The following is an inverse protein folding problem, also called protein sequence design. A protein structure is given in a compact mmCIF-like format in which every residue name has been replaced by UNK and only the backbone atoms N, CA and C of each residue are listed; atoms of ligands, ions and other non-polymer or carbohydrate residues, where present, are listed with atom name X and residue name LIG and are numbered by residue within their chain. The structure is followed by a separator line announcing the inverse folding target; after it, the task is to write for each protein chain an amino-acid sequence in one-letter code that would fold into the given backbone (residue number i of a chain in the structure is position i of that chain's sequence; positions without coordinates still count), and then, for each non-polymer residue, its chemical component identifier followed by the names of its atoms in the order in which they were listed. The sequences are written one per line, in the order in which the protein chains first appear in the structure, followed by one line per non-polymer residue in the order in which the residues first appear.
data_IF_813902695512
#
_entry.id   IF_813902695512
#
_cell.length_a   1.000
_cell.length_b   1.000
_cell.length_c   1.000
_cell.angle_alpha   90.00
_cell.angle_beta   90.00
_cell.angle_gamma   90.00
#
_symmetry.space_group_name_H-M   'P 1'
#
loop_
_entity.id
_entity.type
_entity.pdbx_description
1 polymer ?
#
# COMPACT_ATOMS: atom_id res chain seq x y z
N UNK A 1 19.37 13.38 -12.84
CA UNK A 1 20.12 12.41 -13.23
C UNK A 1 20.31 11.46 -12.77
N UNK A 2 20.50 9.56 -12.87
CA UNK A 2 20.40 8.75 -11.91
C UNK A 2 22.04 8.30 -12.23
N UNK A 3 22.81 8.09 -11.43
CA UNK A 3 24.05 6.47 -11.57
C UNK A 3 23.53 5.18 -10.28
N UNK A 4 23.56 4.44 -10.86
CA UNK A 4 23.15 3.58 -9.66
C UNK A 4 24.08 2.24 -10.08
N UNK A 5 24.37 1.78 -8.79
CA UNK A 5 24.74 -0.26 -8.83
C UNK A 5 24.21 -0.51 -7.99
N UNK A 6 23.30 -1.89 -8.30
CA UNK A 6 22.66 -2.64 -7.86
C UNK A 6 23.51 -4.26 -8.09
N UNK A 7 23.05 -4.85 -6.81
CA UNK A 7 23.68 -6.23 -6.66
C UNK A 7 22.36 -7.13 -6.05
N UNK A 8 22.06 -8.24 -7.08
CA UNK A 8 20.97 -8.43 -6.14
C UNK A 8 21.12 -10.17 -6.48
N UNK A 9 21.21 -11.51 -5.04
CA UNK A 9 21.15 -12.08 -5.30
C UNK A 9 20.04 -12.91 -4.83
N UNK A 10 19.29 -14.04 -4.88
CA UNK A 10 18.70 -14.50 -4.53
C UNK A 10 18.80 -16.03 -4.33
N UNK A 11 18.03 -16.50 -2.85
CA UNK A 11 18.26 -18.25 -2.44
C UNK A 11 17.04 -18.58 -3.04
N UNK A 12 16.75 -19.89 -2.52
CA UNK A 12 15.53 -21.00 -2.61
C UNK A 12 14.27 -19.92 -1.83
N UNK A 13 14.96 -19.60 -0.55
CA UNK A 13 14.00 -18.53 0.58
C UNK A 13 14.73 -17.36 1.01
N UNK A 14 15.28 -16.96 0.49
CA UNK A 14 16.95 -15.57 0.39
C UNK A 14 16.74 -14.45 -0.36
N UNK A 15 16.43 -13.47 0.13
CA UNK A 15 17.19 -12.41 -1.12
C UNK A 15 18.31 -11.50 -0.08
N UNK A 16 18.89 -10.89 -1.32
CA UNK A 16 19.75 -10.23 -0.64
C UNK A 16 19.87 -8.72 -1.71
N UNK A 17 19.63 -7.53 -1.96
CA UNK A 17 19.85 -6.69 -2.17
C UNK A 17 20.87 -5.74 -1.56
N UNK A 18 21.75 -5.25 -2.54
CA UNK A 18 22.76 -4.31 -2.16
C UNK A 18 22.45 -2.77 -3.70
N UNK A 19 22.34 -1.89 -3.07
CA UNK A 19 21.75 -1.11 -3.73
C UNK A 19 23.05 0.21 -3.72
N UNK A 20 23.63 1.15 -4.42
CA UNK A 20 24.41 2.18 -4.18
C UNK A 20 24.04 3.45 -5.69
N UNK A 21 23.59 4.79 -5.01
CA UNK A 21 23.53 5.66 -6.25
C UNK A 21 23.75 6.72 -5.68
N UNK A 22 23.61 7.30 -7.14
CA UNK A 22 24.03 9.40 -7.08
C UNK A 22 23.04 9.57 -7.63
N UNK A 23 22.11 10.40 -7.10
CA UNK A 23 20.90 11.39 -7.90
C UNK A 23 21.43 13.02 -7.98
N UNK A 24 21.01 13.31 -9.02
CA UNK A 24 21.27 14.97 -9.27
C UNK A 24 19.67 15.21 -9.31
N UNK A 25 19.31 16.12 -8.81
CA UNK A 25 17.90 16.70 -9.02
C UNK A 25 18.24 18.30 -9.71
N UNK A 26 17.86 18.26 -11.26
CA UNK A 26 18.21 20.02 -11.96
C UNK A 26 17.66 20.74 -11.62
N UNK A 27 16.25 20.74 -10.92
CA UNK A 27 15.25 21.31 -10.14
C UNK A 27 15.43 22.36 -8.99
N UNK A 28 16.64 21.84 -8.49
CA UNK A 28 17.28 22.52 -7.28
C UNK A 28 18.02 23.73 -7.25
N UNK A 29 17.62 24.87 -6.89
CA UNK A 29 18.00 26.36 -7.42
C UNK A 29 19.53 26.25 -6.52
N UNK A 30 19.40 25.68 -5.37
CA UNK A 30 21.02 25.79 -4.83
C UNK A 30 21.76 24.66 -5.50
N UNK A 31 23.22 25.02 -5.99
CA UNK A 31 24.00 23.35 -6.86
C UNK A 31 24.54 22.76 -5.94
N UNK A 32 24.98 22.71 -4.88
CA UNK A 32 25.63 22.09 -3.83
C UNK A 32 24.13 21.26 -3.34
N UNK A 33 22.85 21.44 -2.81
CA UNK A 33 22.22 20.71 -2.90
C UNK A 33 21.73 20.19 -4.09
N UNK A 34 22.17 19.88 -5.01
CA UNK A 34 21.61 19.07 -6.73
C UNK A 34 21.79 17.38 -5.99
N UNK A 35 22.54 17.23 -5.23
CA UNK A 35 23.42 15.65 -5.77
C UNK A 35 22.58 15.22 -3.87
N UNK A 36 22.23 14.24 -4.50
CA UNK A 36 22.06 13.05 -2.87
C UNK A 36 22.56 11.61 -3.24
N UNK A 37 23.03 10.87 -2.07
CA UNK A 37 23.87 9.89 -1.77
C UNK A 37 23.39 8.65 -1.45
N UNK A 38 23.41 7.68 -2.29
CA UNK A 38 22.67 6.23 -1.16
C UNK A 38 23.85 5.23 -1.32
N UNK A 39 24.30 5.33 -0.31
CA UNK A 39 25.76 4.80 0.11
C UNK A 39 26.23 4.11 1.54
N UNK A 40 25.80 2.61 1.72
CA UNK A 40 25.00 1.96 0.56
C UNK A 40 23.37 1.76 1.03
N UNK A 41 22.53 1.07 0.38
CA UNK A 41 21.39 0.24 0.98
C UNK A 41 21.66 -1.13 0.91
N UNK A 42 21.55 -2.03 1.84
CA UNK A 42 21.72 -2.76 2.00
C UNK A 42 20.14 -4.08 2.18
N UNK A 43 18.99 -4.75 1.44
CA UNK A 43 18.24 -5.16 1.81
C UNK A 43 18.84 -6.75 2.31
N UNK A 44 18.51 -7.42 3.38
CA UNK A 44 18.52 -8.95 3.10
C UNK A 44 16.57 -9.06 3.41
N UNK A 45 16.44 -10.15 3.15
CA UNK A 45 15.10 -10.62 3.33
C UNK A 45 14.91 -12.38 3.34
N UNK A 46 14.36 -12.78 4.32
CA UNK A 46 14.09 -14.31 4.53
C UNK A 46 12.82 -14.41 4.63
N UNK A 47 12.47 -16.04 4.43
CA UNK A 47 10.36 -16.20 4.14
C UNK A 47 11.09 -17.99 4.34
N UNK A 48 10.00 -17.67 5.41
CA UNK A 48 9.69 -19.03 6.22
C UNK A 48 11.16 -19.01 7.16
N UNK A 49 11.39 -17.94 7.90
CA UNK A 49 12.60 -18.08 8.58
C UNK A 49 12.55 -18.87 9.28
N UNK A 50 11.35 -19.66 10.24
CA UNK A 50 11.73 -21.03 10.91
C UNK A 50 10.74 -21.52 10.22
N UNK A 51 10.99 -23.02 9.89
CA UNK A 51 11.10 -23.78 8.77
C UNK A 51 8.74 -24.01 8.76
N UNK A 52 8.70 -23.78 7.70
CA UNK A 52 7.02 -23.40 7.50
C UNK A 52 6.05 -23.19 8.37
N UNK A 53 6.35 -22.09 8.32
CA UNK A 53 5.73 -20.87 9.86
C UNK A 53 5.13 -20.22 9.04
N UNK A 54 5.33 -19.36 7.83
CA UNK A 54 4.71 -18.05 7.41
C UNK A 54 5.44 -17.20 8.13
N UNK A 55 6.32 -16.73 8.99
CA UNK A 55 7.09 -16.18 9.47
C UNK A 55 8.43 -15.34 9.13
N UNK A 56 8.08 -14.20 8.59
CA UNK A 56 9.06 -13.63 7.17
C UNK A 56 10.04 -12.84 8.11
N UNK A 57 11.48 -12.66 8.09
CA UNK A 57 11.95 -11.58 8.54
C UNK A 57 12.59 -10.90 7.37
N UNK A 58 12.73 -9.17 7.16
CA UNK A 58 13.38 -8.59 6.37
C UNK A 58 14.35 -7.29 7.00
N UNK A 59 15.54 -7.40 6.82
CA UNK A 59 16.17 -6.48 7.26
C UNK A 59 16.63 -5.69 6.34
N UNK A 60 16.66 -4.00 7.01
CA UNK A 60 16.96 -2.82 5.67
C UNK A 60 18.26 -1.94 6.12
N UNK A 61 19.22 -2.04 5.61
CA UNK A 61 19.92 -0.89 6.28
C UNK A 61 20.30 0.39 5.23
N UNK A 62 20.28 1.36 5.55
CA UNK A 62 20.59 2.56 4.64
C UNK A 62 20.89 3.94 4.88
N UNK A 63 22.15 4.31 3.94
CA UNK A 63 22.43 5.20 4.34
C UNK A 63 22.51 6.37 3.69
N UNK A 64 21.73 7.46 3.56
CA UNK A 64 21.82 8.42 2.70
C UNK A 64 21.80 9.50 3.47
N UNK A 65 22.81 10.53 2.30
CA UNK A 65 23.17 12.18 2.26
C UNK A 65 21.89 12.82 1.19
N UNK A 66 21.70 13.96 1.79
CA UNK A 66 20.68 14.89 1.25
C UNK A 66 21.39 16.25 1.65
N UNK A 67 20.77 17.25 0.68
CA UNK A 67 21.13 18.86 1.20
C UNK A 67 22.51 18.84 1.50
N UNK A 68 23.73 18.64 0.67
CA UNK A 68 24.88 18.57 0.38
C UNK A 68 25.33 17.83 2.24
N UNK A 69 24.81 17.92 3.20
CA UNK A 69 25.04 17.99 4.43
C UNK A 69 24.74 16.95 5.87
N UNK A 70 22.93 16.32 5.24
CA UNK A 70 22.83 15.91 5.77
C UNK A 70 22.46 14.38 6.13
N UNK A 71 22.82 13.87 6.68
CA UNK A 71 23.09 12.44 6.89
C UNK A 71 22.41 11.51 7.55
N UNK A 72 21.42 10.52 7.18
CA UNK A 72 20.73 9.83 7.64
C UNK A 72 21.27 8.39 7.31
N UNK A 73 21.45 7.45 8.49
CA UNK A 73 21.72 5.72 8.52
C UNK A 73 20.68 5.53 8.76
N UNK A 74 20.12 4.73 8.60
CA UNK A 74 18.34 3.92 9.22
C UNK A 74 19.30 1.89 8.94
N UNK A 75 18.60 1.56 9.85
CA UNK A 75 18.59 -0.06 9.92
C UNK A 75 17.17 -0.51 10.80
N UNK A 76 16.27 -1.24 9.95
CA UNK A 76 15.04 -1.63 9.81
C UNK A 76 14.92 -2.86 9.94
N UNK A 77 14.17 -3.26 11.18
CA UNK A 77 13.95 -5.15 10.98
C UNK A 77 12.51 -5.17 11.30
N UNK A 78 12.46 -5.95 9.95
CA UNK A 78 10.79 -6.19 10.20
C UNK A 78 10.61 -7.71 10.53
N UNK A 79 9.80 -8.44 11.29
CA UNK A 79 9.34 -9.71 11.42
C UNK A 79 8.01 -9.86 11.45
N UNK A 80 7.26 -10.21 10.20
CA UNK A 80 6.28 -10.74 9.53
C UNK A 80 5.39 -12.07 9.50
N UNK A 81 4.47 -12.09 10.53
CA UNK A 81 3.53 -13.43 10.52
C UNK A 81 2.18 -14.02 10.36
N UNK A 82 2.18 -14.82 9.76
CA UNK A 82 0.52 -14.85 9.88
C UNK A 82 0.38 -16.19 9.95
N UNK A 83 -1.03 -16.64 10.35
CA UNK A 83 -1.30 -18.04 10.77
C UNK A 83 -1.90 -18.48 9.29
N UNK A 84 -2.17 -19.37 8.97
CA UNK A 84 -3.30 -20.13 8.22
C UNK A 84 -4.64 -19.56 8.51
N UNK A 85 -5.32 -19.44 7.30
CA UNK A 85 -6.49 -19.30 7.51
C UNK A 85 -7.42 -20.27 8.25
N UNK A 86 -8.03 -19.90 9.10
CA UNK A 86 -8.88 -20.77 10.05
C UNK A 86 -10.60 -20.38 9.63
N UNK A 87 -11.42 -21.78 10.00
CA UNK A 87 -12.97 -21.65 9.37
C UNK A 87 -13.42 -21.99 10.81
N UNK A 88 -14.33 -21.03 10.79
CA UNK A 88 -15.45 -21.84 12.80
C UNK A 88 -16.86 -21.75 11.47
N UNK A 89 -17.09 -23.20 11.44
CA UNK A 89 -17.67 -23.97 10.49
C UNK A 89 -19.26 -24.05 11.13
N UNK A 90 -19.09 -22.83 12.36
CA UNK A 90 -20.58 -23.02 13.11
C UNK A 90 -21.10 -21.17 12.96
N UNK A 91 -20.30 -20.83 12.86
CA UNK A 91 -20.75 -19.10 12.28
C UNK A 91 -20.19 -18.81 11.13
N UNK A 92 -19.79 -19.86 10.33
CA UNK A 92 -19.41 -19.79 8.62
C UNK A 92 -18.27 -18.66 8.44
N UNK A 93 -17.80 -18.38 9.38
CA UNK A 93 -16.59 -17.07 9.65
C UNK A 93 -15.04 -17.76 9.12
N UNK A 94 -14.06 -17.26 8.17
CA UNK A 94 -13.20 -17.33 8.31
C UNK A 94 -12.21 -16.17 9.20
N UNK A 95 -10.99 -16.69 9.79
CA UNK A 95 -10.09 -15.76 10.34
C UNK A 95 -8.59 -16.24 10.33
N UNK A 96 -8.16 -15.21 10.20
CA UNK A 96 -6.37 -14.97 10.26
C UNK A 96 -5.93 -14.17 11.11
N UNK A 97 -5.39 -14.60 11.78
CA UNK A 97 -4.10 -13.41 12.60
C UNK A 97 -2.92 -13.19 12.06
N UNK A 98 -2.55 -11.90 12.29
CA UNK A 98 -1.45 -11.26 11.56
C UNK A 98 -0.63 -10.40 12.44
N UNK A 99 0.57 -10.83 12.53
CA UNK A 99 1.70 -10.18 13.19
C UNK A 99 2.69 -9.42 12.87
N UNK A 100 3.33 -8.26 12.92
CA UNK A 100 4.61 -7.36 13.04
C UNK A 100 5.46 -6.70 13.70
N UNK A 101 6.64 -7.50 14.22
CA UNK A 101 7.61 -6.35 14.77
C UNK A 101 8.29 -5.63 13.86
N UNK A 102 8.17 -4.21 14.13
CA UNK A 102 8.80 -3.54 12.86
C UNK A 102 10.08 -2.53 14.22
N UNK A 103 11.46 -2.96 14.07
CA UNK A 103 12.81 -2.41 14.75
C UNK A 103 13.25 -1.49 13.84
N UNK A 104 13.06 -0.14 14.10
CA UNK A 104 14.14 1.04 13.36
C UNK A 104 15.01 1.81 14.61
N UNK A 105 15.91 1.62 13.93
CA UNK A 105 17.17 2.36 14.71
C UNK A 105 17.58 3.37 13.76
N UNK A 106 17.67 4.44 14.09
CA UNK A 106 17.88 5.14 13.40
C UNK A 106 19.39 6.56 13.83
N UNK A 107 20.37 6.80 12.96
CA UNK A 107 21.11 7.96 13.19
C UNK A 107 21.01 9.34 12.38
N UNK A 108 20.53 10.06 12.80
CA UNK A 108 20.66 11.78 11.80
C UNK A 108 21.55 12.68 12.33
N UNK A 109 22.25 13.35 11.47
CA UNK A 109 23.04 14.34 12.47
C UNK A 109 22.37 16.21 12.00
N UNK A 110 20.98 16.11 11.56
CA UNK A 110 20.08 16.67 11.67
C UNK A 110 18.83 17.10 12.22
N UNK A 111 18.15 17.63 12.75
CA UNK A 111 16.56 17.53 13.53
C UNK A 111 15.82 17.04 13.19
N UNK A 112 15.42 17.26 11.71
CA UNK A 112 14.60 15.88 11.15
C UNK A 112 14.15 14.77 10.84
N UNK A 113 13.43 13.63 11.60
CA UNK A 113 13.19 14.05 12.75
C UNK A 113 13.21 14.55 13.67
N UNK A 114 14.09 13.38 13.98
CA UNK A 114 15.40 13.98 15.44
C UNK A 114 16.92 13.80 15.12
N UNK A 115 17.55 14.54 15.24
CA UNK A 115 19.11 14.57 15.79
C UNK A 115 19.08 13.28 16.52
N UNK A 116 21.09 12.92 16.38
CA UNK A 116 21.33 11.66 16.87
C UNK A 116 20.38 10.64 16.78
N UNK A 117 21.30 9.55 17.55
CA UNK A 117 20.66 8.05 17.36
C UNK A 117 19.46 7.81 18.40
N UNK A 118 18.65 7.31 17.73
CA UNK A 118 16.80 6.90 17.98
C UNK A 118 16.69 5.51 17.86
N UNK A 119 15.99 4.73 18.38
CA UNK A 119 15.12 3.51 18.36
C UNK A 119 13.62 3.87 18.69
N UNK A 120 13.16 2.57 17.82
CA UNK A 120 11.66 2.29 18.24
C UNK A 120 11.87 0.99 17.47
N UNK A 121 10.28 0.74 18.64
CA UNK A 121 9.72 -0.60 18.37
C UNK A 121 8.35 -0.78 18.37
N UNK A 122 8.00 -1.10 17.00
CA UNK A 122 6.45 -0.45 16.75
C UNK A 122 5.84 -2.04 16.53
N UNK A 123 5.12 -2.96 17.82
CA UNK A 123 4.69 -4.48 17.46
C UNK A 123 3.17 -4.14 16.64
N UNK A 124 2.40 -4.97 16.13
CA UNK A 124 1.19 -4.55 14.76
C UNK A 124 0.47 -6.20 15.70
N UNK A 125 -0.56 -6.03 15.59
CA UNK A 125 -0.99 -6.98 15.74
C UNK A 125 -2.21 -6.96 14.65
N UNK A 126 -2.90 -8.23 14.01
CA UNK A 126 -3.98 -8.18 13.38
C UNK A 126 -5.09 -9.15 13.37
N UNK A 127 -6.36 -8.75 13.21
CA UNK A 127 -6.86 -9.80 13.08
C UNK A 127 -8.24 -9.69 11.72
N UNK A 128 -7.79 -10.29 10.59
CA UNK A 128 -8.60 -10.51 9.37
C UNK A 128 -9.66 -11.52 9.48
N UNK A 129 -11.20 -11.47 9.25
CA UNK A 129 -12.08 -12.15 9.12
C UNK A 129 -12.58 -11.85 7.81
N UNK A 130 -13.50 -12.78 7.83
CA UNK A 130 -14.57 -12.53 6.02
C UNK A 130 -15.52 -13.77 6.68
N UNK A 131 -16.81 -13.50 5.91
CA UNK A 131 -18.16 -14.10 6.02
C UNK A 131 -18.05 -14.32 4.78
N UNK A 132 -17.61 -15.16 4.02
CA UNK A 132 -18.60 -15.74 2.30
C UNK A 132 -19.75 -15.90 2.58
N UNK A 133 -20.75 -15.72 1.30
CA UNK A 133 -22.13 -16.28 1.38
C UNK A 133 -21.88 -16.65 -0.19
N UNK A 134 -22.15 -18.14 -0.54
CA UNK A 134 -22.20 -18.40 -2.13
C UNK A 134 -23.90 -18.99 -2.12
N UNK A 135 -24.08 -18.40 -3.47
CA UNK A 135 -25.23 -18.66 -4.00
C UNK A 135 -24.42 -19.89 -5.77
N UNK A 136 -25.17 -20.73 -5.51
CA UNK A 136 -24.61 -21.90 -6.80
C UNK A 136 -25.99 -22.03 -7.10
N UNK A 137 -26.19 -22.26 -8.98
CA UNK A 137 -27.02 -22.03 -9.72
C UNK A 137 -26.32 -22.96 -10.83
N UNK A 138 -27.35 -23.53 -11.78
CA UNK A 138 -26.88 -24.29 -13.06
C UNK A 138 -25.68 -23.81 -13.65
N UNK A 139 -26.11 -22.39 -14.10
CA UNK A 139 -25.89 -22.03 -14.97
C UNK A 139 -23.83 -20.94 -14.00
N UNK A 140 -24.23 -20.17 -13.20
CA UNK A 140 -23.78 -19.40 -12.46
C UNK A 140 -22.97 -19.48 -11.19
N UNK A 141 -22.48 -19.17 -10.90
CA UNK A 141 -21.58 -18.94 -9.52
C UNK A 141 -21.65 -17.24 -8.52
N UNK A 142 -22.23 -17.22 -7.94
CA UNK A 142 -22.19 -16.13 -7.27
C UNK A 142 -21.72 -16.05 -5.75
N UNK A 143 -20.41 -14.94 -5.51
CA UNK A 143 -20.00 -15.10 -4.08
C UNK A 143 -19.89 -13.26 -3.59
N UNK A 144 -20.29 -13.66 -2.88
CA UNK A 144 -20.58 -12.11 -1.40
C UNK A 144 -19.84 -12.20 -0.19
N UNK A 145 -18.33 -11.53 -0.14
CA UNK A 145 -17.44 -11.75 1.20
C UNK A 145 -17.78 -10.23 1.16
N UNK A 146 -18.10 -9.70 2.72
CA UNK A 146 -17.85 -9.43 3.67
C UNK A 146 -16.55 -9.32 4.50
N UNK A 147 -15.76 -8.54 4.82
CA UNK A 147 -14.54 -8.85 5.67
C UNK A 147 -14.30 -7.52 6.33
N UNK A 148 -13.20 -8.05 7.30
CA UNK A 148 -12.88 -6.67 8.23
C UNK A 148 -11.80 -7.04 8.49
N UNK A 149 -10.61 -6.22 8.39
CA UNK A 149 -9.35 -6.44 9.19
C UNK A 149 -9.53 -5.44 10.37
N UNK A 150 -9.23 -6.01 11.55
CA UNK A 150 -9.22 -5.51 12.77
C UNK A 150 -7.43 -5.25 13.29
N UNK A 151 -6.82 -4.38 13.51
CA UNK A 151 -5.52 -3.56 13.63
C UNK A 151 -5.46 -3.48 14.71
N UNK A 152 -4.34 -3.41 15.64
CA UNK A 152 -3.59 -2.46 16.70
C UNK A 152 -2.17 -2.78 16.84
N UNK A 153 -1.91 -1.09 16.85
CA UNK A 153 -0.35 -0.88 17.54
C UNK A 153 -0.09 0.33 17.95
N UNK A 154 0.85 0.08 19.34
CA UNK A 154 0.51 1.00 20.53
C UNK A 154 1.42 1.83 20.26
N UNK A 155 1.33 3.25 20.60
CA UNK A 155 2.43 4.48 20.78
C UNK A 155 1.65 5.39 19.98
N UNK A 156 2.32 6.55 19.98
CA UNK A 156 1.92 7.73 18.94
C UNK A 156 2.90 7.29 17.13
N UNK A 157 1.74 8.02 16.58
CA UNK A 157 1.87 8.30 15.10
C UNK A 157 3.60 9.38 14.93
N UNK A 158 4.50 8.62 13.79
CA UNK A 158 5.25 10.21 13.37
C UNK A 158 4.78 10.72 12.45
N UNK A 159 4.08 12.34 12.52
CA UNK A 159 4.08 12.90 11.27
C UNK A 159 4.14 12.46 10.28
N UNK A 160 3.04 12.14 9.24
CA UNK A 160 3.27 11.72 8.07
C UNK A 160 2.41 12.35 7.10
N UNK A 161 1.54 13.58 7.76
CA UNK A 161 0.82 14.00 6.83
C UNK A 161 1.14 14.85 5.49
N UNK A 162 2.56 14.96 5.21
CA UNK A 162 2.81 14.92 3.47
C UNK A 162 3.78 14.01 2.85
N UNK A 163 2.68 12.50 3.74
CA UNK A 163 3.01 11.51 2.66
C UNK A 163 2.05 11.13 1.51
N UNK A 164 2.81 10.79 0.15
CA UNK A 164 2.09 10.78 -0.60
C UNK A 164 1.61 8.96 -0.87
N UNK A 165 1.16 8.44 0.50
CA UNK A 165 0.05 7.47 0.65
C UNK A 165 -1.01 7.43 -0.33
N UNK A 166 -1.32 6.40 -1.37
CA UNK A 166 -2.26 6.29 -1.45
C UNK A 166 -3.16 5.43 -1.82
N UNK A 167 -4.29 5.56 -1.37
CA UNK A 167 -5.12 4.00 -0.68
C UNK A 167 -5.15 3.30 -2.11
N UNK A 168 -5.63 1.67 -2.40
CA UNK A 168 -5.31 1.23 -3.28
C UNK A 168 -6.52 -0.64 -2.37
N UNK A 169 -6.90 -1.37 -2.84
CA UNK A 169 -7.58 -2.44 -1.90
C UNK A 169 -6.59 -3.46 -1.35
N UNK A 170 -5.08 -3.45 -2.23
CA UNK A 170 -4.46 -4.22 -1.45
C UNK A 170 -3.40 -3.70 -0.06
N UNK A 171 -3.04 -2.23 0.04
CA UNK A 171 -2.54 -1.35 1.19
C UNK A 171 -3.74 -1.59 2.36
N UNK A 172 -5.01 -1.71 2.19
CA UNK A 172 -6.11 -0.81 3.38
C UNK A 172 -6.20 -2.43 4.02
N UNK A 173 -6.03 -3.93 3.32
CA UNK A 173 -5.87 -4.93 4.01
C UNK A 173 -4.82 -5.20 4.31
N UNK A 174 -3.06 -4.30 4.43
CA UNK A 174 -2.39 -4.59 5.06
C UNK A 174 -1.86 -4.44 6.49
N UNK A 175 -1.24 -4.95 7.38
CA UNK A 175 -0.90 -4.24 8.29
C UNK A 175 0.29 -3.00 8.20
N UNK A 176 0.62 -2.60 7.29
CA UNK A 176 1.18 -1.26 7.44
C UNK A 176 0.78 -0.57 6.12
N UNK A 177 -0.59 -0.04 6.08
CA UNK A 177 -0.59 0.90 4.77
C UNK A 177 -0.47 1.91 4.65
N UNK A 178 0.47 2.54 4.83
CA UNK A 178 1.72 3.63 4.96
C UNK A 178 2.61 3.02 3.56
N UNK A 179 2.75 2.14 2.96
CA UNK A 179 3.90 2.06 2.21
C UNK A 179 5.16 2.42 2.79
N UNK A 180 5.25 2.08 4.17
CA UNK A 180 6.96 2.93 4.44
C UNK A 180 7.16 1.87 5.59
N UNK A 181 8.17 1.58 5.92
CA UNK A 181 8.58 0.76 7.20
C UNK A 181 9.40 1.83 8.07
N UNK A 182 9.53 3.08 7.76
CA UNK A 182 9.56 4.32 8.90
C UNK A 182 8.62 4.82 9.29
N UNK A 183 7.14 4.81 8.60
CA UNK A 183 5.82 5.27 8.94
C UNK A 183 4.86 3.83 9.11
N UNK A 184 4.98 3.86 11.02
CA UNK A 184 4.03 2.76 11.33
C UNK A 184 3.08 3.60 11.76
N UNK A 185 1.44 3.27 11.32
CA UNK A 185 -0.01 3.69 12.03
C UNK A 185 -0.12 2.93 13.32
N UNK A 186 -0.30 3.85 14.34
CA UNK A 186 -0.79 3.75 15.73
C UNK A 186 -2.64 3.38 16.10
N UNK A 187 -2.25 3.16 16.76
CA UNK A 187 -4.01 2.44 17.38
C UNK A 187 -4.43 1.34 17.17
N UNK A 188 -5.87 1.14 17.75
CA UNK A 188 -7.10 0.38 16.67
C UNK A 188 -7.13 0.86 15.16
N UNK A 189 -7.62 0.36 14.51
CA UNK A 189 -8.40 0.35 13.03
C UNK A 189 -8.50 -0.60 12.55
N UNK A 190 -10.38 0.14 11.78
CA UNK A 190 -10.93 -1.10 11.34
C UNK A 190 -11.25 -0.91 9.88
N UNK A 191 -10.33 -2.00 9.31
CA UNK A 191 -10.99 -1.45 6.95
C UNK A 191 -12.07 -2.36 7.57
N UNK A 192 -12.84 -2.01 6.29
CA UNK A 192 -14.50 -2.94 6.14
C UNK A 192 -14.19 -2.62 4.59
N UNK A 193 -14.36 -3.90 4.19
CA UNK A 193 -14.21 -4.62 2.88
C UNK A 193 -15.78 -5.52 2.70
N UNK A 194 -16.27 -5.15 1.38
CA UNK A 194 -16.91 -5.90 0.40
C UNK A 194 -16.56 -6.47 -0.69
N UNK A 195 -15.93 -7.48 -0.89
CA UNK A 195 -15.90 -8.50 -2.36
C UNK A 195 -17.44 -9.03 -2.90
N UNK A 196 -17.75 -8.82 -4.35
CA UNK A 196 -18.59 -9.84 -4.98
C UNK A 196 -17.77 -10.33 -6.47
N UNK A 197 -18.54 -11.32 -6.36
CA UNK A 197 -17.79 -12.15 -7.61
C UNK A 197 -19.06 -13.07 -8.15
N UNK A 198 -19.15 -12.70 -9.27
CA UNK A 198 -19.92 -13.39 -10.30
C UNK A 198 -18.77 -14.32 -11.49
N UNK A 199 -19.47 -15.77 -11.86
CA UNK A 199 -18.73 -16.38 -12.55
C UNK A 199 -19.55 -17.26 -13.39
N UNK A 200 -20.20 -17.37 -14.69
CA UNK A 200 -20.82 -17.99 -15.28
C UNK A 200 -19.76 -19.61 -15.66
N UNK A 201 -20.28 -20.62 -15.10
CA UNK A 201 -20.02 -22.36 -15.15
C UNK A 201 -19.84 -22.24 -16.72
N UNK A 202 -18.68 -22.82 -16.85
CA UNK A 202 -18.44 -23.16 -18.62
C UNK A 202 -19.37 -24.41 -18.82
N UNK A 203 -19.85 -24.24 -20.49
CA UNK A 203 -20.52 -24.91 -21.08
C UNK A 203 -19.36 -26.44 -21.94
N UNK A 204 -18.35 -25.47 -21.88
CA UNK A 204 -17.14 -26.23 -23.12
C UNK A 204 -15.85 -25.82 -22.19
N UNK A 205 -14.85 -26.17 -22.52
CA UNK A 205 -13.40 -26.17 -21.89
C UNK A 205 -13.07 -24.27 -22.65
N UNK A 206 -13.99 -23.35 -22.49
CA UNK A 206 -13.33 -22.21 -22.68
C UNK A 206 -13.25 -21.16 -21.60
N UNK A 207 -12.53 -20.58 -21.15
CA UNK A 207 -12.18 -19.30 -20.08
C UNK A 207 -13.83 -19.03 -20.00
N UNK A 208 -14.17 -18.90 -18.51
CA UNK A 208 -15.57 -18.80 -17.39
C UNK A 208 -15.39 -17.04 -17.95
N UNK A 209 -16.67 -16.70 -18.06
CA UNK A 209 -16.81 -15.23 -17.70
C UNK A 209 -17.06 -15.00 -16.85
N UNK A 210 -16.11 -13.73 -15.93
CA UNK A 210 -16.14 -13.30 -14.43
C UNK A 210 -16.32 -12.37 -14.47
N UNK A 211 -16.68 -11.70 -13.50
CA UNK A 211 -17.18 -9.67 -12.88
C UNK A 211 -16.57 -9.91 -11.46
N UNK A 212 -16.05 -9.63 -10.83
CA UNK A 212 -15.38 -9.37 -9.68
C UNK A 212 -15.68 -7.34 -9.14
N UNK A 213 -15.95 -7.14 -8.05
CA UNK A 213 -16.34 -6.20 -7.93
C UNK A 213 -15.59 -5.98 -6.56
N UNK A 214 -14.98 -5.03 -5.75
CA UNK A 214 -13.93 -5.02 -4.67
C UNK A 214 -14.53 -3.66 -3.99
N UNK A 215 -14.97 -3.69 -2.48
CA UNK A 215 -15.10 -2.09 -2.28
C UNK A 215 -14.57 -1.86 -0.66
N UNK A 216 -13.65 -0.76 -0.17
CA UNK A 216 -12.82 -1.23 1.04
C UNK A 216 -13.06 0.34 0.80
N UNK A 217 -12.87 0.60 2.32
CA UNK A 217 -13.15 1.98 3.58
C UNK A 217 -12.55 1.42 4.62
N UNK A 218 -11.50 2.36 4.99
CA UNK A 218 -10.81 2.34 6.27
C UNK A 218 -11.37 3.25 6.97
N UNK A 219 -12.15 2.50 8.86
CA UNK A 219 -12.78 3.39 9.99
C UNK A 219 -11.89 3.62 10.80
N UNK A 220 -11.43 4.60 11.30
CA UNK A 220 -11.12 4.66 12.75
C UNK A 220 -11.65 6.29 13.37
N UNK A 221 -10.28 6.58 14.87
CA UNK A 221 -10.63 8.26 14.81
C UNK A 221 -9.52 8.69 14.08
N UNK A 222 -10.14 10.14 14.21
CA UNK A 222 -9.19 11.07 13.62
C UNK A 222 -7.81 11.29 14.65
N UNK A 223 -6.83 11.09 13.21
CA UNK A 223 -5.71 11.31 13.61
C UNK A 223 -4.69 12.35 12.92
N UNK A 224 -4.33 13.51 13.54
CA UNK A 224 -3.48 14.68 12.31
C UNK A 224 -2.07 14.76 12.25
N UNK A 225 -1.89 13.34 12.23
CA UNK A 225 -0.54 13.59 12.29
C UNK A 225 -0.53 12.39 10.70
N UNK A 226 -1.73 11.69 10.60
CA UNK A 226 -2.00 10.91 9.26
C UNK A 226 -1.58 11.21 7.91
N UNK A 227 -1.72 10.54 6.62
CA UNK A 227 -1.61 11.54 5.24
C UNK A 227 -3.13 12.37 5.07
N UNK A 228 -2.89 13.89 4.62
CA UNK A 228 -4.15 14.17 4.69
C UNK A 228 -4.34 14.14 2.90
N UNK A 229 -3.24 14.00 2.19
CA UNK A 229 -3.99 13.32 0.58
C UNK A 229 -4.85 11.84 0.30
N UNK A 230 -4.94 11.04 1.24
CA UNK A 230 -5.43 9.95 1.65
C UNK A 230 -6.82 9.81 2.39
N UNK A 231 -6.69 10.98 2.87
CA UNK A 231 -7.61 11.02 3.71
C UNK A 231 -7.86 9.83 4.90
N UNK A 232 -6.72 9.46 4.97
CA UNK A 232 -6.16 8.37 6.69
C UNK A 232 -6.65 9.28 7.86
N UNK A 233 -6.32 10.59 7.86
CA UNK A 233 -6.41 11.70 8.73
C UNK A 233 -8.03 11.65 9.61
N UNK A 234 -8.81 11.36 8.77
CA UNK A 234 -10.45 11.66 8.77
C UNK A 234 -10.64 9.96 9.49
N UNK A 235 -12.20 10.52 10.55
CA UNK A 235 -12.53 9.30 11.03
C UNK A 235 -13.52 7.48 9.92
N UNK A 236 -13.39 8.46 9.06
CA UNK A 236 -13.76 7.52 7.03
C UNK A 236 -12.97 8.00 6.53
N UNK A 237 -11.97 7.24 5.99
CA UNK A 237 -11.51 7.55 4.60
C UNK A 237 -12.37 7.42 3.41
N UNK A 238 -11.43 7.76 2.28
CA UNK A 238 -12.10 7.47 1.11
C UNK A 238 -12.46 6.20 0.77
N UNK A 239 -13.58 6.09 -0.03
CA UNK A 239 -14.20 4.80 -0.64
C UNK A 239 -13.10 4.34 -1.66
N UNK A 240 -12.65 2.99 -1.87
CA UNK A 240 -11.85 2.25 -2.97
C UNK A 240 -12.44 1.65 -3.84
N UNK A 241 -12.68 1.67 -5.04
CA UNK A 241 -12.95 0.51 -5.49
C UNK A 241 -11.86 0.25 -6.28
N UNK A 242 -11.92 -1.41 -6.33
CA UNK A 242 -11.63 -2.10 -7.51
C UNK A 242 -12.86 -3.28 -8.75
N UNK A 243 -13.08 -2.97 -10.00
CA UNK A 243 -14.26 -4.33 -10.99
C UNK A 243 -13.12 -4.13 -11.96
N UNK A 244 -12.97 -5.53 -12.34
CA UNK A 244 -12.86 -6.65 -12.90
C UNK A 244 -13.56 -7.34 -13.43
N UNK A 245 -13.73 -7.44 -15.09
CA UNK A 245 -14.12 -8.36 -16.07
C UNK A 245 -13.72 -8.81 -17.36
N UNK A 246 -13.35 -10.35 -17.10
CA UNK A 246 -12.99 -11.36 -17.75
C UNK A 246 -14.16 -11.66 -18.75
N UNK A 247 -14.05 -11.26 -19.83
CA UNK A 247 -14.67 -11.97 -21.19
C UNK A 247 -14.10 -13.16 -21.72
N UNK A 248 -15.10 -14.25 -21.90
CA UNK A 248 -14.79 -15.35 -22.92
C UNK A 248 -13.36 -15.09 -23.73
N UNK A 249 -12.46 -14.91 -23.63
CA UNK A 249 -10.91 -15.07 -24.61
C UNK A 249 -10.84 -13.74 -25.53
N UNK A 250 -11.99 -12.27 -25.50
CA UNK A 250 -11.91 -11.42 -26.16
C UNK A 250 -11.01 -10.00 -25.54
N UNK A 251 -11.45 -9.98 -24.67
CA UNK A 251 -10.56 -8.72 -23.42
C UNK A 251 -11.00 -8.93 -22.16
N UNK A 252 -10.43 -8.06 -21.23
CA UNK A 252 -10.42 -8.31 -20.08
C UNK A 252 -10.24 -6.41 -20.01
N UNK A 253 -11.19 -6.30 -18.61
CA UNK A 253 -10.96 -4.82 -18.51
C UNK A 253 -10.96 -4.49 -16.44
N UNK A 254 -9.70 -3.80 -16.46
CA UNK A 254 -9.84 -3.32 -14.96
C UNK A 254 -10.28 -1.85 -14.83
N UNK A 255 -11.08 -1.49 -13.73
CA UNK A 255 -11.21 -0.15 -13.04
C UNK A 255 -11.34 -0.20 -11.79
N UNK A 256 -10.45 0.93 -11.09
CA UNK A 256 -9.99 1.24 -9.98
C UNK A 256 -10.11 2.93 -9.79
N UNK A 257 -10.91 2.92 -8.63
CA UNK A 257 -10.93 4.43 -8.27
C UNK A 257 -11.02 4.83 -6.87
N UNK A 258 -11.00 5.75 -6.42
CA UNK A 258 -10.62 5.92 -5.20
C UNK A 258 -11.60 7.33 -5.06
N UNK A 259 -12.77 7.25 -4.47
CA UNK A 259 -13.82 8.26 -4.36
C UNK A 259 -13.69 8.76 -2.86
N UNK A 260 -13.82 10.29 -2.96
CA UNK A 260 -13.60 11.15 -1.33
C UNK A 260 -14.83 10.12 -0.65
N UNK A 261 -14.41 10.65 0.72
CA UNK A 261 -15.60 10.24 1.42
C UNK A 261 -16.95 11.15 1.53
N UNK A 262 -17.52 12.20 1.03
CA UNK A 262 -18.81 12.31 0.65
C UNK A 262 -19.21 12.19 -0.44
N UNK A 263 -18.35 11.24 -1.68
CA UNK A 263 -18.74 11.27 -3.02
C UNK A 263 -18.89 12.06 -3.90
N UNK A 264 -18.25 13.20 -3.68
CA UNK A 264 -17.98 14.50 -4.46
C UNK A 264 -16.94 14.98 -5.45
N UNK A 265 -16.17 13.85 -5.20
CA UNK A 265 -14.69 13.95 -6.21
C UNK A 265 -14.07 12.53 -5.69
N UNK A 266 -13.85 12.39 -7.26
CA UNK A 266 -13.18 10.85 -7.86
C UNK A 266 -11.77 11.44 -7.81
N UNK A 267 -10.66 11.32 -6.77
CA UNK A 267 -9.30 11.51 -6.45
C UNK A 267 -7.99 10.68 -7.12
N UNK A 268 -8.49 9.11 -7.77
CA UNK A 268 -7.96 8.29 -8.37
C UNK A 268 -9.05 7.19 -9.65
N UNK A 269 -8.20 7.39 -10.78
CA UNK A 269 -9.05 6.61 -11.65
C UNK A 269 -8.05 5.69 -12.74
N UNK A 270 -7.91 4.63 -12.48
CA UNK A 270 -7.68 3.84 -13.38
C UNK A 270 -8.19 2.77 -14.37
N UNK A 271 -8.43 3.08 -15.70
CA UNK A 271 -9.31 2.25 -16.72
C UNK A 271 -7.89 1.18 -17.65
N UNK A 272 -7.75 0.19 -17.63
CA UNK A 272 -7.01 -0.39 -18.12
C UNK A 272 -7.66 -1.98 -18.89
N UNK A 273 -7.72 -1.53 -20.20
CA UNK A 273 -8.26 -2.50 -21.11
C UNK A 273 -7.21 -3.57 -22.05
N UNK A 274 -7.23 -4.90 -21.86
CA UNK A 274 -6.17 -5.62 -22.53
C UNK A 274 -7.28 -6.35 -23.52
N UNK A 275 -7.22 -7.07 -24.76
CA UNK A 275 -7.68 -7.22 -25.78
C UNK A 275 -6.67 -8.28 -26.25
N UNK A 276 -7.29 -9.54 -26.41
CA UNK A 276 -6.17 -10.29 -27.22
C UNK A 276 -6.94 -10.48 -28.50
N UNK A 277 -6.02 -10.71 -29.07
CA UNK A 277 -5.66 -10.99 -30.55
C UNK A 277 -5.00 -12.60 -31.01
N UNK A 278 -5.48 -13.18 -31.90
CA UNK A 278 -4.35 -14.53 -32.46
C UNK A 278 -2.72 -13.89 -33.13
N UNK A 279 -2.67 -12.82 -33.13
CA UNK A 279 -1.30 -12.37 -33.46
C UNK A 279 -0.97 -11.56 -32.25
N UNK A 280 -1.39 -11.20 -30.96
CA UNK A 280 -0.89 -10.37 -29.90
C UNK A 280 -1.64 -10.14 -28.88
N UNK A 281 -1.37 -9.43 -27.51
CA UNK A 281 -1.79 -8.74 -26.70
C UNK A 281 -1.82 -7.29 -26.92
N UNK A 282 -3.35 -6.50 -27.27
CA UNK A 282 -3.20 -4.97 -27.37
C UNK A 282 -3.44 -4.38 -25.20
N UNK A 283 -2.85 -3.55 -25.13
CA UNK A 283 -3.34 -3.33 -23.70
C UNK A 283 -3.01 -1.63 -23.63
N UNK A 284 -4.64 -1.45 -23.28
CA UNK A 284 -5.08 0.40 -22.97
C UNK A 284 -4.43 0.32 -21.93
N UNK A 285 -4.32 1.81 -21.17
CA UNK A 285 -4.27 1.98 -19.72
C UNK A 285 -4.64 3.99 -19.79
N UNK A 286 -5.34 3.91 -18.77
CA UNK A 286 -5.58 5.39 -18.96
C UNK A 286 -5.53 5.63 -16.80
N UNK A 287 -5.34 6.35 -16.79
CA UNK A 287 -4.73 6.46 -15.57
C UNK A 287 -4.96 8.21 -15.36
N UNK A 288 -6.15 8.95 -14.15
CA UNK A 288 -6.12 10.04 -13.87
C UNK A 288 -6.04 10.44 -12.68
N UNK A 289 -5.00 11.29 -12.09
CA UNK A 289 -5.04 11.53 -10.54
C UNK A 289 -5.17 13.13 -10.20
N UNK A 290 -5.47 13.05 -9.36
CA UNK A 290 -6.29 14.66 -8.76
C UNK A 290 -5.40 14.65 -7.64
N UNK A 291 -4.71 15.49 -7.47
CA UNK A 291 -3.69 15.89 -6.01
C UNK A 291 -4.27 16.90 -5.24
N UNK A 292 -5.10 17.16 -4.29
CA UNK A 292 -5.54 18.07 -3.33
C UNK A 292 -4.23 18.51 -2.88
N UNK A 293 -3.80 19.85 -3.39
CA UNK A 293 -3.09 20.63 -3.08
C UNK A 293 -4.16 21.19 -1.75
N UNK A 294 -3.90 21.32 -0.41
CA UNK A 294 -3.81 22.03 0.38
C UNK A 294 -3.92 23.51 0.03
N UNK A 295 -4.31 24.27 0.04
CA UNK A 295 -3.84 25.71 -0.51
C UNK A 295 -3.63 26.25 0.83
N UNK A 296 -2.49 26.04 0.91
CA UNK A 296 -1.73 27.26 2.70
C UNK A 296 -1.79 28.80 1.96
N UNK A 297 -2.34 29.44 2.29
CA UNK A 297 -2.92 30.61 2.31
C UNK A 297 -2.17 31.75 1.22
N UNK A 298 -2.41 32.29 -0.02
CA UNK A 298 -2.03 33.59 -0.73
C UNK A 298 -3.11 34.39 -1.59
N UNK A 299 -3.32 35.11 -0.76
CA UNK A 299 -3.69 36.60 -1.46
C UNK A 299 -4.97 36.25 -2.59
N UNK A 300 -6.37 37.14 -2.33
CA UNK A 300 -6.69 38.11 -3.04
C UNK A 300 -6.22 38.55 -4.06
N UNK A 301 -6.40 38.26 -5.63
CA UNK A 301 -6.53 39.43 -6.65
C UNK A 301 -8.30 40.25 -6.78
N UNK A 302 -8.45 41.26 -6.56
CA UNK A 302 -8.83 41.41 -7.15
C UNK A 302 -9.37 42.59 -8.14
N UNK A 303 -9.90 41.97 -8.98
CA UNK A 303 -9.89 42.20 -10.56
C UNK A 303 -11.19 43.58 -10.61
N UNK A 304 -10.56 45.08 -10.82
CA UNK A 304 -11.45 45.83 -10.88
C UNK A 304 -11.40 46.19 -12.58
N UNK A 305 -12.51 46.32 -13.44
CA UNK A 305 -12.84 46.83 -14.80
C UNK A 305 -12.92 48.07 -14.89
N UNK A 306 -12.42 48.90 -15.97
CA UNK A 306 -12.66 49.84 -16.40
C UNK A 306 -12.56 49.69 -17.90
#
# INVERSE_FOLDING_TARGET
MTNEIYFNSFGKNESLNLRTAAYQNIATIKTSDQYEYLLPEIIYSKYNFLEKNNLNLSSNFKSLNTNTNQNKTTFINNLDHATNEAYNTNLGISYKFLTKINNINYYSDYRTPNENFNTQLNPILGLDTSLPFAKLSKDSEQYLIPRILTRYSPGKMTNATSNDTTLSIDNLFSLNRMNSDELIEKDLSFNLGLDWSWKKKPLTKANPQKLDLQLVRYKFNEDADMPRKSSLQNKNSDLVTKANYLSPGNFDITVKNTFDNNFNHIYYSDLNVKTFLKQGEINFNFTKKITILVAKDMQKQTLSLI
#
